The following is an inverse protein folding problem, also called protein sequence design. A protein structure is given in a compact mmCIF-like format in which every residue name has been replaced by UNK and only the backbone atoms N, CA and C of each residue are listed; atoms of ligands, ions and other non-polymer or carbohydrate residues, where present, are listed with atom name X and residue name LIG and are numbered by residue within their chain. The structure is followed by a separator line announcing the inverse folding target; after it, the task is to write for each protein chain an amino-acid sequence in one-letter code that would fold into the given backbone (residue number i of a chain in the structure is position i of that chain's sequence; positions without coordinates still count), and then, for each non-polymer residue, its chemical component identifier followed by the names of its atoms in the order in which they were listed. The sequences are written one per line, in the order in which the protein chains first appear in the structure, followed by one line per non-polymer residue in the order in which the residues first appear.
data_IF_505642670069
#
_entry.id   IF_505642670069
#
_cell.length_a   1.000
_cell.length_b   1.000
_cell.length_c   1.000
_cell.angle_alpha   90.00
_cell.angle_beta   90.00
_cell.angle_gamma   90.00
#
_symmetry.space_group_name_H-M   'P 1'
#
loop_
_entity.id
_entity.type
_entity.pdbx_description
1 polymer ?
#
# COMPACT_ATOMS: atom_id res chain seq x y z
N UNK A 1 -11.53 -2.53 -17.81
CA UNK A 1 -12.84 -1.38 -17.11
C UNK A 1 -14.19 -2.28 -17.23
N UNK A 2 -14.28 -3.54 -16.53
CA UNK A 2 -15.24 -4.50 -15.57
C UNK A 2 -15.17 -4.18 -13.99
N UNK A 3 -16.17 -3.45 -13.80
CA UNK A 3 -16.43 -3.39 -12.17
C UNK A 3 -16.47 -4.76 -11.38
N UNK A 4 -16.80 -5.56 -12.10
CA UNK A 4 -17.08 -7.31 -11.04
C UNK A 4 -15.58 -7.55 -10.94
N UNK A 5 -14.63 -7.48 -12.35
CA UNK A 5 -13.55 -7.28 -11.98
C UNK A 5 -13.07 -6.99 -10.75
N UNK A 6 -12.74 -5.68 -11.15
CA UNK A 6 -12.40 -4.43 -9.71
C UNK A 6 -12.61 -5.30 -8.78
N UNK A 7 -13.81 -5.16 -8.14
CA UNK A 7 -14.74 -5.76 -7.06
C UNK A 7 -13.89 -7.16 -6.41
N UNK A 8 -13.73 -7.93 -7.76
CA UNK A 8 -12.87 -9.46 -7.05
C UNK A 8 -11.93 -9.56 -7.17
N UNK A 9 -10.72 -8.43 -7.55
CA UNK A 9 -9.28 -8.07 -7.31
C UNK A 9 -9.23 -7.30 -6.20
N UNK A 10 -10.28 -6.55 -5.98
CA UNK A 10 -10.64 -5.32 -4.58
C UNK A 10 -11.12 -6.84 -2.75
N UNK A 11 -11.68 -7.61 -3.40
CA UNK A 11 -11.63 -8.72 -2.28
C UNK A 11 -10.29 -9.77 -1.95
N UNK A 12 -9.69 -9.99 -2.84
CA UNK A 12 -8.19 -10.49 -3.23
C UNK A 12 -7.66 -9.87 -2.23
N UNK A 13 -7.49 -8.71 -2.81
CA UNK A 13 -6.32 -7.73 -2.16
C UNK A 13 -6.45 -7.66 -0.81
N UNK A 14 -7.33 -7.33 -0.49
CA UNK A 14 -7.66 -7.57 0.91
C UNK A 14 -8.26 -8.63 1.88
N UNK A 15 -7.59 -10.13 0.94
CA UNK A 15 -7.18 -11.20 2.17
C UNK A 15 -6.43 -11.06 3.22
N UNK A 16 -6.28 -11.80 3.81
CA UNK A 16 -5.27 -12.12 5.21
C UNK A 16 -3.78 -11.71 4.87
N UNK A 17 -3.51 -12.88 3.53
CA UNK A 17 -2.25 -12.76 3.30
C UNK A 17 -1.10 -11.56 2.68
N UNK A 18 -2.34 -10.75 1.37
CA UNK A 18 -1.69 -9.61 1.53
C UNK A 18 -1.96 -8.37 2.53
N UNK A 19 -2.70 -8.71 3.65
CA UNK A 19 -3.10 -7.44 4.80
C UNK A 19 -1.88 -7.90 5.65
N UNK A 20 -0.70 -8.94 5.79
CA UNK A 20 -0.02 -9.39 6.22
C UNK A 20 1.02 -9.04 5.71
N UNK A 21 1.41 -9.26 4.37
CA UNK A 21 2.46 -8.60 3.55
C UNK A 21 2.62 -7.04 3.54
N UNK A 22 1.40 -6.22 3.19
CA UNK A 22 1.29 -5.26 3.89
C UNK A 22 2.16 -4.53 4.45
N UNK A 23 1.38 -5.04 5.76
CA UNK A 23 1.98 -5.16 7.53
C UNK A 23 3.96 -4.69 7.70
N UNK A 24 4.39 -5.96 6.76
CA UNK A 24 5.80 -6.46 6.39
C UNK A 24 6.28 -5.71 6.05
N UNK A 25 5.75 -4.90 4.59
CA UNK A 25 6.68 -4.13 4.05
C UNK A 25 6.57 -2.87 4.77
N UNK A 26 6.09 -2.30 5.53
CA UNK A 26 5.52 -0.98 6.05
C UNK A 26 6.24 -1.27 7.15
N UNK A 27 6.35 -2.30 8.23
CA UNK A 27 7.43 -2.39 9.00
C UNK A 27 8.62 -2.40 8.69
N UNK A 28 8.97 -2.99 7.63
CA UNK A 28 10.68 -2.60 6.93
C UNK A 28 11.10 -1.76 6.76
N UNK A 29 10.02 -0.99 6.12
CA UNK A 29 10.36 0.41 5.43
C UNK A 29 10.77 1.38 6.67
N UNK A 30 10.39 1.38 7.61
CA UNK A 30 9.80 1.92 8.81
C UNK A 30 11.50 2.04 9.88
N UNK A 31 12.18 0.75 9.96
CA UNK A 31 13.83 0.39 9.61
C UNK A 31 14.65 1.40 9.38
N UNK A 32 14.06 2.00 7.90
CA UNK A 32 15.31 3.00 7.39
C UNK A 32 15.15 4.21 7.37
N UNK A 33 13.99 4.53 8.39
CA UNK A 33 13.61 6.00 8.77
C UNK A 33 13.67 6.69 7.52
N UNK A 34 12.65 6.65 6.67
CA UNK A 34 12.87 7.05 5.02
C UNK A 34 12.03 8.51 5.16
N UNK A 35 12.99 9.53 3.88
CA UNK A 35 12.53 11.01 3.67
C UNK A 35 12.35 11.27 2.24
N UNK A 36 11.88 12.53 2.11
CA UNK A 36 11.89 12.87 0.58
C UNK A 36 10.37 12.18 0.28
N UNK A 37 10.82 11.55 -1.64
CA UNK A 37 9.62 11.21 -1.89
C UNK A 37 9.49 9.29 -1.73
N UNK A 38 8.71 8.88 -1.79
CA UNK A 38 8.29 7.43 -2.06
C UNK A 38 7.17 6.94 -3.18
N UNK A 39 7.35 6.23 -4.51
CA UNK A 39 6.41 6.24 -5.73
C UNK A 39 6.39 4.48 -5.52
N UNK A 40 4.63 4.20 -4.92
CA UNK A 40 3.88 3.06 -5.35
C UNK A 40 3.89 2.59 -6.60
N UNK A 41 4.66 2.05 -7.03
CA UNK A 41 4.45 1.51 -8.70
C UNK A 41 3.44 -0.08 -8.59
N UNK A 42 2.42 0.94 -9.44
CA UNK A 42 1.16 -0.45 -9.58
C UNK A 42 0.45 -0.52 -8.63
N UNK A 43 0.13 0.42 -7.89
CA UNK A 43 -0.41 0.60 -6.17
C UNK A 43 -1.72 0.11 -6.33
N UNK A 44 -2.29 -0.72 -7.64
CA UNK A 44 -3.58 -0.55 -7.55
C UNK A 44 -4.66 -0.18 -7.04
N UNK A 45 -5.35 -0.35 -6.31
CA UNK A 45 -6.43 0.17 -5.26
C UNK A 45 -5.60 1.03 -4.25
N UNK A 46 -4.15 1.19 -3.98
CA UNK A 46 -3.57 2.15 -3.00
C UNK A 46 -3.87 1.16 -1.69
N UNK A 47 -4.48 0.21 -1.43
CA UNK A 47 -3.91 -0.14 -0.30
C UNK A 47 -3.02 0.13 0.70
N UNK A 48 -1.86 -0.27 -0.10
CA UNK A 48 -0.77 -0.27 0.52
C UNK A 48 -0.22 1.33 0.51
N UNK A 49 -0.21 2.40 -0.30
CA UNK A 49 -0.02 3.43 -0.08
C UNK A 49 -0.56 4.67 1.05
N UNK A 50 -2.06 4.25 1.25
CA UNK A 50 -2.71 4.98 1.88
C UNK A 50 -2.42 4.49 3.67
N UNK A 51 -2.06 3.44 4.24
CA UNK A 51 -1.16 2.87 5.09
C UNK A 51 -0.37 3.39 5.16
N UNK A 52 0.82 3.75 4.44
CA UNK A 52 1.79 4.53 4.36
C UNK A 52 1.81 6.00 4.88
N UNK A 53 0.88 6.38 4.20
CA UNK A 53 0.42 8.04 4.64
C UNK A 53 0.04 8.14 5.83
N UNK A 54 -0.87 7.19 6.19
CA UNK A 54 -0.91 6.86 8.18
C UNK A 54 -0.08 6.68 9.32
N UNK A 55 1.02 6.09 8.06
CA UNK A 55 2.10 6.07 9.25
C UNK A 55 3.18 6.38 9.49
N UNK A 56 3.43 7.02 7.94
CA UNK A 56 4.85 7.67 7.85
C UNK A 56 4.61 9.12 6.99
N UNK A 57 3.67 10.25 7.68
CA UNK A 57 2.76 11.17 7.41
C UNK A 57 3.28 12.56 6.75
N UNK A 58 5.51 12.48 7.51
CA UNK A 58 6.13 13.07 6.33
C UNK A 58 7.06 12.68 5.10
N UNK A 59 6.44 11.53 4.56
CA UNK A 59 6.46 10.97 3.12
C UNK A 59 5.65 11.78 2.20
N UNK A 60 6.37 12.73 1.29
CA UNK A 60 5.65 12.97 -0.05
C UNK A 60 5.41 11.57 -0.89
N UNK A 61 4.25 11.60 -0.94
CA UNK A 61 4.03 9.54 -1.48
C UNK A 61 3.15 10.04 -2.87
N UNK A 62 3.59 9.23 -4.06
CA UNK A 62 2.91 9.25 -5.29
C UNK A 62 2.28 7.29 -5.36
N UNK A 63 1.20 7.52 -5.80
CA UNK A 63 0.73 6.36 -6.27
C UNK A 63 0.36 5.93 -7.53
#
# INVERSE_FOLDING_TARGET
DNPEVAKAFEKMTNFLPFKLLRRKVISRLKKFNPSGKLVDIGCGSGNLIIQIAEKLPKLNLVG
#
